data_IF_094488424557
#
_entry.id   IF_094488424557
#
_cell.length_a   1.000
_cell.length_b   1.000
_cell.length_c   1.000
_cell.angle_alpha   90.00
_cell.angle_beta   90.00
_cell.angle_gamma   90.00
#
_symmetry.space_group_name_H-M   'P 1'
#
loop_
_entity.id
_entity.type
_entity.pdbx_description
1 polymer ?
#
# COMPACT_ATOMS: atom_id res chain seq x y z
N UNK A 1 3.56 -19.78 39.72
CA UNK A 1 4.21 -18.67 38.93
C UNK A 1 2.87 -18.01 37.72
N UNK A 2 2.40 -16.90 37.46
CA UNK A 2 0.67 -17.22 36.55
C UNK A 2 0.53 -15.54 36.83
N UNK A 3 1.30 -14.98 36.48
CA UNK A 3 0.72 -13.70 36.58
C UNK A 3 1.77 -13.32 35.68
N UNK A 4 1.45 -12.61 34.64
CA UNK A 4 2.27 -11.49 33.78
C UNK A 4 1.91 -11.48 31.88
N UNK A 5 0.80 -12.15 31.60
CA UNK A 5 0.25 -12.24 30.02
C UNK A 5 -0.53 -11.44 29.60
N UNK A 6 -1.48 -10.38 30.78
CA UNK A 6 -2.41 -9.61 30.74
C UNK A 6 -2.63 -8.41 29.90
N UNK A 7 -0.92 -7.73 29.97
CA UNK A 7 -0.30 -6.66 30.05
C UNK A 7 -0.27 -6.04 28.13
N UNK A 8 -0.50 -7.20 27.36
CA UNK A 8 0.20 -7.11 25.84
C UNK A 8 -1.08 -6.75 25.48
N UNK A 9 -2.04 -7.40 25.71
CA UNK A 9 -3.54 -7.24 24.59
C UNK A 9 -3.93 -5.93 24.92
N UNK A 10 -4.11 -5.59 25.85
CA UNK A 10 -4.51 -4.02 26.09
C UNK A 10 -3.56 -2.70 25.39
N UNK A 11 -2.25 -2.61 24.76
CA UNK A 11 -1.85 -1.69 24.58
C UNK A 11 -2.29 -2.22 22.72
N UNK A 12 -2.59 -3.12 22.51
CA UNK A 12 -2.91 -3.28 20.83
C UNK A 12 -4.17 -2.92 20.34
N UNK A 13 -4.89 -2.76 21.70
CA UNK A 13 -6.29 -1.98 21.10
C UNK A 13 -6.31 -0.38 21.01
N UNK A 14 -5.51 0.50 21.75
CA UNK A 14 -5.41 1.68 21.87
C UNK A 14 -4.76 2.18 20.73
N UNK A 15 -3.50 1.41 20.12
CA UNK A 15 -3.11 1.63 18.94
C UNK A 15 -3.71 1.85 17.11
N UNK A 16 -4.54 0.79 17.22
CA UNK A 16 -5.54 0.28 16.80
C UNK A 16 -6.34 1.21 16.18
N UNK A 17 -6.96 2.08 17.69
CA UNK A 17 -8.24 2.89 17.36
C UNK A 17 -7.51 4.21 17.14
N UNK A 18 -6.38 4.32 17.46
CA UNK A 18 -5.46 5.64 16.77
C UNK A 18 -4.78 5.80 15.14
N UNK A 19 -4.79 4.51 14.90
CA UNK A 19 -4.55 4.34 13.11
C UNK A 19 -5.69 4.26 12.41
N UNK A 20 -6.96 4.00 12.66
CA UNK A 20 -8.31 4.00 12.45
C UNK A 20 -8.82 5.75 12.29
N UNK A 21 -8.40 6.29 13.21
CA UNK A 21 -8.13 7.79 13.11
C UNK A 21 -7.50 8.69 12.14
N UNK A 22 -6.24 8.10 12.07
CA UNK A 22 -5.24 8.53 11.24
C UNK A 22 -5.65 8.33 9.92
N UNK A 23 -5.71 7.35 9.37
CA UNK A 23 -6.75 6.98 8.09
C UNK A 23 -6.98 7.54 7.45
N UNK A 24 -8.30 8.30 8.23
CA UNK A 24 -9.25 8.97 8.06
C UNK A 24 -9.11 10.24 7.11
N UNK A 25 -8.10 10.85 7.84
CA UNK A 25 -7.52 12.12 7.71
C UNK A 25 -5.45 12.21 6.76
N UNK A 26 -5.56 10.61 5.82
CA UNK A 26 -4.87 10.59 4.83
C UNK A 26 -5.12 11.24 3.91
N UNK A 27 -5.34 12.96 3.35
CA UNK A 27 -5.78 13.53 2.20
C UNK A 27 -4.73 13.57 1.67
N UNK A 28 -4.35 12.85 0.45
CA UNK A 28 -3.12 12.79 -0.20
C UNK A 28 -2.72 14.67 -0.67
N UNK A 29 -2.02 15.16 -0.80
CA UNK A 29 -1.13 16.67 -0.72
C UNK A 29 -1.93 17.22 -1.65
N UNK A 30 -2.23 16.99 -3.03
CA UNK A 30 -3.15 16.94 -4.18
C UNK A 30 -4.75 17.39 -3.66
N UNK A 31 -5.11 16.09 -3.13
CA UNK A 31 -6.52 16.65 -2.42
C UNK A 31 -7.08 18.12 -1.78
N UNK A 32 -5.99 18.22 -0.51
CA UNK A 32 -5.28 19.17 0.61
C UNK A 32 -5.59 20.67 -0.20
N UNK A 33 -4.94 20.54 -1.51
CA UNK A 33 -4.95 21.77 -2.66
C UNK A 33 -5.37 22.02 -3.18
N UNK A 34 -6.31 21.16 -3.97
CA UNK A 34 -7.68 20.89 -4.65
C UNK A 34 -8.93 21.93 -3.82
N UNK A 35 -9.17 21.10 -2.51
CA UNK A 35 -9.68 21.99 -1.18
C UNK A 35 -9.48 23.10 -0.66
N UNK A 36 -8.29 23.55 -0.64
CA UNK A 36 -8.41 24.39 -0.04
C UNK A 36 -8.50 26.16 -1.46
N UNK A 37 -8.44 25.38 -2.66
CA UNK A 37 -8.38 26.25 -3.54
C UNK A 37 -9.90 26.42 -4.40
N UNK A 38 -11.03 25.14 -3.41
CA UNK A 38 -12.40 25.15 -3.82
C UNK A 38 -12.48 26.31 -2.99
N UNK A 39 -12.25 26.48 -1.60
CA UNK A 39 -12.62 27.38 -0.40
C UNK A 39 -12.50 28.52 -0.70
N UNK A 40 -10.99 28.99 -1.22
CA UNK A 40 -11.08 30.03 -1.90
C UNK A 40 -11.91 31.08 -2.82
N UNK A 41 -12.32 29.91 -3.91
CA UNK A 41 -13.37 30.33 -4.67
C UNK A 41 -14.52 30.59 -4.20
N UNK A 42 -15.10 29.68 -3.37
CA UNK A 42 -16.47 30.24 -2.15
C UNK A 42 -16.45 31.33 -1.78
N UNK A 43 -14.94 31.95 -0.98
CA UNK A 43 -14.86 32.86 -0.22
C UNK A 43 -15.07 34.15 -1.03
N UNK A 44 -14.09 34.21 -1.96
CA UNK A 44 -14.26 35.38 -3.43
C UNK A 44 -15.77 35.32 -3.70
N UNK A 45 -16.38 34.34 -4.06
CA UNK A 45 -17.71 34.15 -4.34
C UNK A 45 -18.52 35.03 -3.36
N UNK A 46 -18.65 34.77 -1.74
CA UNK A 46 -19.16 34.95 -0.60
C UNK A 46 -18.61 36.92 -0.22
N UNK A 47 -17.19 36.95 -0.92
CA UNK A 47 -17.01 38.31 -0.73
C UNK A 47 -17.69 39.10 -1.81
N UNK A 48 -17.88 39.01 -3.21
CA UNK A 48 -18.55 39.02 -4.60
C UNK A 48 -20.07 39.53 -3.92
N UNK A 49 -20.89 38.87 -3.10
CA UNK A 49 -22.04 38.73 -2.89
C UNK A 49 -22.64 39.76 -1.83
N UNK A 50 -21.49 39.75 -0.64
CA UNK A 50 -21.10 40.85 0.49
C UNK A 50 -21.22 41.72 -0.65
N UNK A 51 -19.90 42.34 -1.04
CA UNK A 51 -19.63 43.87 -1.84
C UNK A 51 -21.10 43.94 -2.52
N UNK A 52 -21.48 42.89 -3.05
CA UNK A 52 -23.22 43.50 -3.49
C UNK A 52 -24.73 43.96 -3.22
N UNK A 53 -24.42 43.53 -1.80
CA UNK A 53 -25.52 43.26 -1.21
C UNK A 53 -25.02 44.87 -0.37
N UNK A 54 -23.90 45.40 -0.15
CA UNK A 54 -23.12 46.50 1.11
C UNK A 54 -22.99 47.73 -0.20
N UNK A 55 -22.33 47.32 -1.26
CA UNK A 55 -22.67 48.54 -2.47
C UNK A 55 -23.88 49.23 -2.91
N UNK A 56 -25.10 48.18 -2.14
CA UNK A 56 -26.47 48.83 -3.02
C UNK A 56 -27.30 49.51 -1.31
N UNK A 57 -26.52 49.65 -0.18
CA UNK A 57 -27.06 50.11 0.73
C UNK A 57 -26.27 52.06 0.74
N UNK A 58 -25.45 51.70 -0.03
CA UNK A 58 -24.47 53.44 0.16
C UNK A 58 -24.42 53.80 -1.42
N UNK A 59 -25.54 54.17 -1.80
CA UNK A 59 -25.87 55.33 -2.49
C UNK A 59 -26.41 55.36 -4.00
N UNK A 60 -27.44 55.44 -3.59
CA UNK A 60 -28.93 55.89 -4.81
C UNK A 60 -28.90 56.82 -3.91
N UNK A 61 -28.26 58.48 -4.56
CA UNK A 61 -29.11 59.63 -4.77
C UNK A 61 -30.14 59.34 -5.61
N UNK A 62 -31.59 59.85 -4.78
CA UNK A 62 -32.58 60.46 -5.71
C UNK A 62 -32.21 61.36 -7.14
N UNK A 63 -32.05 60.88 -7.92
CA UNK A 63 -32.05 61.71 -9.47
C UNK A 63 -32.62 60.95 -10.11
N UNK A 64 -33.91 61.15 -10.51
CA UNK A 64 -34.84 61.85 -11.67
C UNK A 64 -36.33 62.25 -11.33
N UNK A 65 -36.30 63.68 -10.88
CA UNK A 65 -36.67 64.28 -11.65
C UNK A 65 -38.43 64.56 -11.98
N UNK A 66 -39.08 65.48 -11.21
CA UNK A 66 -40.04 65.84 -11.18
C UNK A 66 -39.83 66.90 -12.76
N UNK A 67 -41.32 67.37 -13.44
CA UNK A 67 -41.48 68.24 -14.63
C UNK A 67 -41.75 66.81 -15.54
N UNK A 68 -43.33 67.37 -16.01
CA UNK A 68 -43.74 68.52 -16.60
C UNK A 68 -44.94 68.31 -16.37
N UNK A 69 -45.84 68.98 -15.06
CA UNK A 69 -46.74 69.57 -15.27
C UNK A 69 -46.90 71.05 -15.59
N UNK A 70 -47.68 71.21 -16.58
CA UNK A 70 -48.13 73.26 -17.41
C UNK A 70 -47.09 73.43 -18.32
N UNK A 71 -47.02 73.60 -19.81
CA UNK A 71 -46.62 75.00 -20.06
C UNK A 71 -47.93 75.36 -21.34
N UNK A 72 -48.36 76.45 -20.77
CA UNK A 72 -49.22 77.53 -21.52
C UNK A 72 -48.70 78.14 -22.85
N UNK A 73 -49.62 78.34 -23.94
CA UNK A 73 -49.19 79.81 -24.20
C UNK A 73 -49.23 79.68 -26.19
N UNK A 74 -50.18 80.06 -26.91
CA UNK A 74 -50.13 81.17 -27.54
C UNK A 74 -49.10 81.51 -28.69
N UNK A 75 -49.65 81.69 -30.06
CA UNK A 75 -50.85 82.29 -30.71
C UNK A 75 -51.30 82.15 -31.99
N UNK A 76 -52.29 82.35 -32.68
CA UNK A 76 -52.56 82.83 -34.06
C UNK A 76 -54.33 83.36 -34.29
N UNK A 77 -54.85 84.34 -33.64
CA UNK A 77 -55.47 85.06 -34.56
C UNK A 77 -56.22 84.55 -36.02
N UNK A 78 -57.49 85.24 -35.65
CA UNK A 78 -58.25 85.84 -37.01
C UNK A 78 -58.92 84.61 -37.59
N UNK A 79 -60.13 85.04 -38.07
CA UNK A 79 -60.71 83.99 -39.32
C UNK A 79 -60.94 84.14 -40.59
N UNK A 80 -61.39 83.83 -41.62
CA UNK A 80 -62.31 82.55 -41.62
C UNK A 80 -62.67 81.36 -42.50
N UNK A 81 -63.47 80.70 -42.65
CA UNK A 81 -64.30 79.99 -43.40
C UNK A 81 -63.23 78.62 -44.00
N UNK A 82 -64.01 77.62 -43.46
CA UNK A 82 -64.89 76.65 -44.62
C UNK A 82 -64.59 75.66 -43.76
N UNK A 83 -66.60 75.88 -42.78
CA UNK A 83 -67.67 74.56 -43.54
C UNK A 83 -67.30 73.60 -44.56
N UNK A 84 -67.10 72.40 -44.14
CA UNK A 84 -68.03 71.26 -44.46
C UNK A 84 -67.80 69.81 -43.73
N UNK A 85 -69.02 69.78 -43.01
CA UNK A 85 -69.58 68.31 -42.27
C UNK A 85 -68.37 67.90 -41.76
N UNK A 86 -68.69 68.20 -40.25
CA UNK A 86 -69.24 67.51 -39.32
C UNK A 86 -70.32 66.79 -39.01
N UNK A 87 -70.28 65.92 -39.91
CA UNK A 87 -71.71 64.86 -40.12
C UNK A 87 -71.58 64.17 -38.87
N UNK A 88 -72.00 63.78 -37.80
CA UNK A 88 -72.20 63.15 -36.74
C UNK A 88 -72.19 61.70 -36.77
N UNK A 89 -70.77 61.31 -36.81
CA UNK A 89 -71.04 59.44 -36.94
C UNK A 89 -72.12 58.83 -36.46
N UNK A 90 -72.64 58.26 -37.45
CA UNK A 90 -74.42 57.56 -37.36
C UNK A 90 -73.91 56.65 -35.81
N UNK A 91 -74.80 56.90 -35.41
CA UNK A 91 -74.44 55.91 -34.27
C UNK A 91 -74.03 54.50 -34.07
N UNK A 92 -74.33 53.89 -35.34
CA UNK A 92 -73.95 52.78 -35.50
C UNK A 92 -72.82 52.38 -35.90
N UNK A 93 -71.91 53.32 -36.31
CA UNK A 93 -70.91 53.29 -36.65
C UNK A 93 -69.79 53.03 -35.70
N UNK A 94 -69.66 53.74 -34.76
CA UNK A 94 -69.27 53.54 -33.24
C UNK A 94 -69.97 52.26 -32.47
N UNK A 95 -70.77 52.06 -32.47
CA UNK A 95 -71.61 50.73 -32.00
C UNK A 95 -70.34 49.44 -32.50
N UNK A 96 -70.00 49.60 -33.71
CA UNK A 96 -69.85 48.57 -34.68
C UNK A 96 -67.99 48.57 -34.38
N UNK A 97 -67.34 50.16 -34.59
CA UNK A 97 -65.74 49.98 -34.09
C UNK A 97 -65.93 49.53 -32.33
N UNK A 98 -66.76 49.68 -31.74
CA UNK A 98 -66.84 49.15 -30.22
C UNK A 98 -66.87 47.27 -30.32
N UNK A 99 -67.67 46.73 -31.14
CA UNK A 99 -68.02 45.32 -31.21
C UNK A 99 -66.94 45.01 -31.62
N UNK A 100 -65.91 45.62 -33.13
CA UNK A 100 -64.40 45.32 -33.61
C UNK A 100 -63.31 45.20 -32.11
N UNK A 101 -63.47 46.17 -31.55
CA UNK A 101 -62.67 46.68 -30.65
C UNK A 101 -62.48 45.07 -29.33
N UNK A 102 -63.97 45.07 -28.91
CA UNK A 102 -64.37 44.32 -27.59
C UNK A 102 -63.75 42.83 -28.32
N UNK A 103 -64.34 42.15 -29.90
CA UNK A 103 -63.43 40.84 -30.62
C UNK A 103 -61.72 40.98 -30.41
N UNK A 104 -60.93 42.06 -30.48
CA UNK A 104 -60.08 41.91 -31.03
C UNK A 104 -59.13 41.97 -29.19
N UNK A 105 -60.11 42.52 -28.55
CA UNK A 105 -59.70 42.22 -27.00
C UNK A 105 -59.87 40.53 -26.45
N UNK A 106 -60.85 40.41 -26.81
CA UNK A 106 -61.65 38.85 -26.53
C UNK A 106 -60.50 38.36 -27.30
N UNK A 107 -59.64 37.79 -28.41
CA UNK A 107 -58.51 37.87 -29.26
C UNK A 107 -57.51 37.90 -28.66
N UNK A 108 -57.07 38.76 -27.85
CA UNK A 108 -55.68 38.85 -27.26
C UNK A 108 -55.79 38.46 -25.54
N UNK A 109 -57.09 38.25 -24.85
CA UNK A 109 -57.14 37.68 -24.00
C UNK A 109 -56.93 36.43 -24.04
N UNK A 110 -57.14 35.20 -25.03
CA UNK A 110 -57.19 34.09 -25.85
C UNK A 110 -55.48 33.59 -25.75
N UNK A 111 -55.03 34.94 -26.50
CA UNK A 111 -53.34 34.88 -26.86
C UNK A 111 -52.60 34.69 -25.33
N UNK A 112 -52.86 35.62 -24.49
CA UNK A 112 -52.25 35.83 -23.57
C UNK A 112 -52.54 34.52 -22.58
N UNK A 113 -53.93 33.97 -22.32
CA UNK A 113 -54.03 32.64 -22.04
C UNK A 113 -52.77 31.43 -22.18
N UNK A 114 -53.21 31.87 -23.45
CA UNK A 114 -52.00 30.28 -24.37
C UNK A 114 -50.62 30.51 -24.35
N UNK A 115 -50.07 31.89 -23.95
CA UNK A 115 -49.13 32.71 -23.17
C UNK A 115 -48.91 32.28 -22.64
N UNK A 116 -49.34 32.08 -21.11
CA UNK A 116 -48.98 31.74 -20.03
C UNK A 116 -49.13 30.51 -19.68
N UNK A 117 -50.09 29.86 -20.18
CA UNK A 117 -49.61 28.05 -20.46
C UNK A 117 -48.21 27.67 -20.87
N UNK A 118 -47.59 28.29 -22.25
CA UNK A 118 -46.63 28.00 -22.65
C UNK A 118 -45.01 28.24 -21.78
N UNK A 119 -45.58 29.32 -21.23
CA UNK A 119 -44.35 29.97 -20.30
C UNK A 119 -44.57 29.21 -18.78
N UNK A 120 -45.17 29.05 -18.63
CA UNK A 120 -45.49 27.88 -17.32
C UNK A 120 -44.85 26.19 -17.85
N UNK A 121 -45.25 25.87 -18.70
CA UNK A 121 -45.07 24.31 -19.38
C UNK A 121 -42.92 24.57 -19.86
N UNK A 122 -43.14 25.98 -20.22
CA UNK A 122 -41.25 25.76 -20.64
C UNK A 122 -40.19 25.99 -18.97
N UNK A 123 -40.77 26.67 -17.86
CA UNK A 123 -40.86 26.45 -16.61
C UNK A 123 -40.82 25.46 -16.01
N UNK A 124 -41.73 24.56 -15.97
CA UNK A 124 -41.88 23.22 -15.73
C UNK A 124 -40.55 22.04 -16.40
N UNK A 125 -40.42 22.43 -17.56
CA UNK A 125 -39.43 21.13 -18.49
C UNK A 125 -38.28 22.13 -17.76
N UNK A 126 -37.89 23.00 -18.06
CA UNK A 126 -36.88 23.43 -16.90
C UNK A 126 -36.82 22.76 -15.97
N UNK A 127 -37.40 23.13 -14.81
CA UNK A 127 -37.04 22.29 -13.82
C UNK A 127 -37.21 20.60 -13.22
N UNK A 128 -37.85 20.36 -14.36
CA UNK A 128 -37.97 18.80 -14.62
C UNK A 128 -36.43 17.91 -15.50
N UNK A 129 -35.97 18.92 -16.12
CA UNK A 129 -34.78 18.83 -16.75
C UNK A 129 -33.09 19.09 -15.56
N UNK A 130 -33.68 19.92 -14.84
CA UNK A 130 -32.87 20.40 -13.46
C UNK A 130 -33.02 19.45 -12.44
N UNK A 131 -34.40 18.89 -12.04
CA UNK A 131 -34.12 17.55 -11.10
C UNK A 131 -33.80 16.63 -11.56
N UNK A 132 -34.04 15.65 -13.09
CA UNK A 132 -33.24 15.15 -13.57
C UNK A 132 -31.78 14.75 -13.44
N UNK A 133 -31.03 16.18 -14.43
CA UNK A 133 -29.62 15.94 -13.98
C UNK A 133 -28.86 15.70 -12.61
N UNK A 134 -29.75 16.68 -11.66
CA UNK A 134 -29.46 16.49 -10.11
C UNK A 134 -29.62 15.00 -9.93
N UNK A 135 -30.53 14.38 -9.93
CA UNK A 135 -31.03 12.91 -9.57
C UNK A 135 -30.12 11.62 -10.28
N UNK A 136 -29.43 11.94 -11.51
CA UNK A 136 -28.30 11.38 -12.11
C UNK A 136 -27.11 11.44 -11.55
N UNK A 137 -26.89 12.70 -11.58
CA UNK A 137 -25.26 13.28 -10.58
C UNK A 137 -25.23 12.49 -9.15
N UNK A 138 -26.46 12.39 -8.26
CA UNK A 138 -26.49 11.73 -7.31
C UNK A 138 -26.52 10.25 -7.54
N UNK A 139 -27.21 9.96 -8.17
CA UNK A 139 -27.10 8.14 -8.26
C UNK A 139 -25.69 7.79 -8.70
N UNK A 140 -25.19 8.73 -9.89
CA UNK A 140 -23.60 8.31 -10.49
C UNK A 140 -22.30 8.49 -9.00
N UNK A 141 -22.81 9.41 -8.18
CA UNK A 141 -21.75 9.54 -7.29
C UNK A 141 -22.07 8.85 -5.98
N UNK A 142 -23.00 8.52 -5.69
CA UNK A 142 -23.55 6.91 -4.64
C UNK A 142 -22.45 5.71 -5.39
N UNK A 143 -23.17 5.54 -6.86
CA UNK A 143 -22.88 4.01 -7.27
C UNK A 143 -21.07 4.55 -7.06
N UNK A 144 -20.32 5.67 -7.62
CA UNK A 144 -19.13 5.14 -7.40
C UNK A 144 -18.32 5.35 -6.07
N UNK A 145 -19.28 5.65 -4.92
CA UNK A 145 -18.65 5.37 -3.60
C UNK A 145 -19.04 3.86 -3.27
N UNK A 146 -20.16 3.64 -3.34
CA UNK A 146 -20.50 2.37 -2.88
C UNK A 146 -18.89 1.46 -3.84
N UNK A 147 -18.78 1.80 -5.06
CA UNK A 147 -18.03 0.74 -5.48
C UNK A 147 -16.38 0.81 -5.20
N UNK A 148 -16.13 2.29 -4.76
CA UNK A 148 -14.78 2.62 -4.04
C UNK A 148 -14.68 1.87 -2.85
N UNK A 149 -15.72 1.83 -2.04
CA UNK A 149 -16.02 1.44 -1.05
C UNK A 149 -16.07 -0.56 -0.98
N UNK A 150 -16.23 -0.95 -2.03
CA UNK A 150 -16.62 -2.33 -2.00
C UNK A 150 -14.91 -3.02 -2.64
N UNK A 151 -14.18 -1.66 -3.35
CA UNK A 151 -13.28 -2.21 -4.04
C UNK A 151 -11.79 -2.25 -2.53
N UNK A 152 -12.21 -1.27 -1.68
CA UNK A 152 -11.24 -0.93 -0.03
C UNK A 152 -11.47 -2.28 0.62
N UNK A 153 -12.72 -2.34 0.31
CA UNK A 153 -12.74 -3.87 1.54
C UNK A 153 -12.40 -5.11 1.00
N UNK A 154 -12.49 -5.44 -0.57
CA UNK A 154 -11.84 -6.40 -1.01
C UNK A 154 -10.50 -6.19 -0.94
N UNK A 155 -9.51 -5.23 -0.88
CA UNK A 155 -8.43 -4.88 -1.15
C UNK A 155 -7.65 -4.95 0.31
N UNK A 156 -8.53 -5.01 1.55
CA UNK A 156 -8.46 -5.18 3.18
C UNK A 156 -8.31 -6.66 3.48
N UNK A 157 -9.15 -7.31 2.68
CA UNK A 157 -8.96 -9.04 2.81
C UNK A 157 -8.15 -9.61 2.22
N UNK A 158 -7.90 -8.57 0.66
CA UNK A 158 -6.41 -9.62 0.04
C UNK A 158 -5.21 -8.93 0.91
N UNK A 159 -4.87 -8.33 1.63
CA UNK A 159 -4.08 -8.06 2.14
C UNK A 159 -4.20 -8.89 3.30
N UNK A 160 -5.28 -9.07 4.38
CA UNK A 160 -5.08 -9.63 5.29
C UNK A 160 -4.87 -10.93 4.95
N UNK A 161 -5.37 -11.81 4.15
CA UNK A 161 -4.98 -13.08 3.74
C UNK A 161 -3.59 -13.26 3.00
N UNK A 162 -3.14 -12.85 2.29
CA UNK A 162 -1.40 -12.26 2.26
C UNK A 162 -0.61 -12.33 3.61
N UNK A 163 -1.01 -11.42 4.45
CA UNK A 163 -0.63 -11.64 6.09
C UNK A 163 -0.38 -12.38 6.57
N UNK A 164 -1.84 -13.38 6.96
CA UNK A 164 -1.68 -14.79 7.24
C UNK A 164 -1.12 -16.03 6.42
N UNK A 165 -0.86 -15.64 5.21
CA UNK A 165 -0.14 -16.50 4.46
C UNK A 165 1.67 -16.32 4.74
N UNK A 166 2.02 -15.54 4.55
CA UNK A 166 3.18 -14.81 5.08
C UNK A 166 3.72 -15.36 6.60
N UNK A 167 2.71 -14.77 7.55
CA UNK A 167 3.18 -15.46 9.16
C UNK A 167 2.67 -16.83 9.10
N UNK A 168 2.06 -18.02 8.56
CA UNK A 168 2.11 -19.22 8.25
C UNK A 168 3.48 -19.47 7.66
N UNK A 169 3.91 -18.74 6.62
CA UNK A 169 5.84 -19.21 5.95
C UNK A 169 6.95 -19.00 6.84
N UNK A 170 6.43 -17.80 7.39
CA UNK A 170 7.41 -17.53 8.34
C UNK A 170 7.42 -18.40 10.19
N UNK A 171 6.24 -18.96 10.23
CA UNK A 171 6.11 -20.11 11.43
C UNK A 171 6.84 -21.20 11.44
N UNK A 172 6.42 -21.60 10.04
CA UNK A 172 7.49 -23.18 9.33
C UNK A 172 8.76 -22.57 9.42
N UNK A 173 9.26 -21.60 9.01
CA UNK A 173 10.82 -21.33 8.75
C UNK A 173 11.14 -21.90 10.21
N UNK A 174 10.50 -20.96 11.19
CA UNK A 174 11.07 -20.27 12.57
C UNK A 174 11.29 -22.08 13.21
N UNK A 175 10.09 -23.11 12.77
CA UNK A 175 10.01 -24.49 13.53
C UNK A 175 10.72 -25.01 12.57
N UNK A 176 11.67 -25.07 11.54
CA UNK A 176 12.72 -25.76 10.48
C UNK A 176 14.26 -25.41 11.49
N UNK A 177 14.45 -24.11 11.51
CA UNK A 177 15.35 -23.50 12.35
C UNK A 177 15.10 -23.71 13.65
N UNK A 178 14.88 -23.98 14.09
CA UNK A 178 14.34 -25.00 15.78
C UNK A 178 15.11 -26.06 15.58
N UNK A 179 14.36 -26.91 14.57
CA UNK A 179 14.97 -28.29 14.56
C UNK A 179 16.48 -28.86 14.13
N UNK A 180 16.68 -27.64 13.07
CA UNK A 180 18.24 -27.23 13.20
C UNK A 180 19.25 -26.80 13.81
N UNK A 181 18.66 -26.39 14.85
CA UNK A 181 19.17 -25.63 16.10
C UNK A 181 19.35 -27.06 17.58
N UNK A 182 18.25 -27.76 17.18
CA UNK A 182 18.63 -28.63 17.82
C UNK A 182 19.84 -29.85 17.91
N UNK A 183 19.94 -30.19 16.07
CA UNK A 183 20.69 -31.32 15.64
C UNK A 183 21.99 -30.38 15.80
N UNK A 184 22.18 -29.56 15.49
CA UNK A 184 23.25 -28.40 15.69
C UNK A 184 24.22 -28.60 17.17
N UNK A 185 23.41 -28.55 18.40
CA UNK A 185 23.80 -28.52 19.86
C UNK A 185 23.94 -29.98 19.78
N UNK A 186 23.14 -31.24 19.06
CA UNK A 186 23.18 -32.64 19.22
C UNK A 186 24.67 -33.14 18.54
N UNK A 187 25.37 -32.39 17.68
CA UNK A 187 26.88 -32.76 17.04
C UNK A 187 27.27 -31.98 17.88
N UNK A 188 27.63 -30.79 18.54
CA UNK A 188 28.11 -29.85 19.11
C UNK A 188 28.75 -30.52 20.24
N UNK A 189 27.46 -31.24 21.34
CA UNK A 189 27.99 -32.48 22.63
C UNK A 189 29.03 -33.29 21.96
N UNK A 190 28.25 -34.15 21.00
CA UNK A 190 29.48 -35.09 20.12
C UNK A 190 30.69 -34.40 19.59
N UNK A 191 31.13 -33.23 19.28
CA UNK A 191 32.23 -32.94 19.17
C UNK A 191 33.15 -32.84 20.35
N UNK A 192 32.62 -32.47 21.36
CA UNK A 192 32.74 -32.38 22.84
C UNK A 192 33.55 -33.54 23.33
N UNK A 193 32.84 -34.74 23.05
CA UNK A 193 33.04 -35.92 23.56
C UNK A 193 33.94 -36.42 22.69
N UNK A 194 34.03 -36.27 21.63
CA UNK A 194 35.10 -36.81 21.04
C UNK A 194 36.56 -35.92 21.56
N UNK A 195 36.44 -34.89 21.41
CA UNK A 195 37.61 -33.77 21.66
C UNK A 195 38.57 -33.73 23.09
N UNK A 196 37.32 -34.36 23.99
CA UNK A 196 37.90 -35.34 25.44
C UNK A 196 38.34 -36.48 25.11
N UNK A 197 37.89 -37.23 24.41
CA UNK A 197 38.57 -38.41 24.23
C UNK A 197 39.98 -38.51 23.72
N UNK A 198 40.02 -37.64 22.90
CA UNK A 198 41.49 -37.03 22.13
C UNK A 198 42.32 -37.03 22.99
N UNK A 199 41.81 -35.63 23.84
CA UNK A 199 42.76 -35.38 24.84
C UNK A 199 43.63 -36.27 26.03
N UNK A 200 42.39 -37.47 25.92
CA UNK A 200 42.66 -38.56 27.30
C UNK A 200 43.85 -39.16 26.53
N UNK A 201 43.56 -39.48 25.62
CA UNK A 201 44.72 -40.61 24.66
C UNK A 201 45.82 -39.74 24.29
N UNK A 202 45.95 -38.48 24.15
CA UNK A 202 47.34 -37.75 23.87
C UNK A 202 47.87 -37.43 25.40
N UNK A 203 47.16 -37.12 26.39
CA UNK A 203 48.13 -37.60 27.48
C UNK A 203 48.44 -38.71 27.65
N UNK A 204 47.64 -39.98 27.37
CA UNK A 204 48.21 -41.39 27.82
C UNK A 204 49.09 -41.81 26.69
N UNK A 205 49.41 -41.33 25.75
CA UNK A 205 50.30 -41.24 24.35
C UNK A 205 51.69 -40.81 24.91
N UNK A 206 51.68 -39.51 25.89
CA UNK A 206 52.70 -38.68 26.33
C UNK A 206 53.21 -39.63 27.51
N UNK A 207 52.45 -39.96 28.45
CA UNK A 207 53.34 -40.96 29.32
C UNK A 207 54.22 -42.58 28.84
N UNK A 208 52.75 -42.79 28.24
CA UNK A 208 53.78 -44.27 27.21
C UNK A 208 55.10 -43.72 26.66
N UNK A 209 55.39 -42.75 25.75
CA UNK A 209 56.76 -41.82 25.25
C UNK A 209 57.70 -41.50 26.35
N UNK A 210 56.97 -41.19 27.91
CA UNK A 210 58.10 -41.17 29.25
C UNK A 210 58.27 -42.31 29.13
N UNK A 211 57.58 -43.56 29.50
CA UNK A 211 57.81 -44.84 30.13
C UNK A 211 59.14 -45.27 29.09
N UNK A 212 58.38 -44.98 27.55
CA UNK A 212 59.51 -45.88 26.60
C UNK A 212 60.82 -45.17 27.21
N UNK A 213 61.29 -44.15 27.31
CA UNK A 213 62.77 -43.36 27.32
C UNK A 213 62.76 -43.74 28.42
N UNK A 214 62.76 -44.04 29.24
CA UNK A 214 62.86 -44.39 30.98
C UNK A 214 63.56 -45.88 30.66
N UNK A 215 62.81 -46.77 29.80
CA UNK A 215 63.43 -48.15 29.28
C UNK A 215 64.29 -48.25 28.87
N UNK A 216 64.70 -47.22 27.90
CA UNK A 216 65.77 -47.53 26.76
C UNK A 216 67.15 -46.89 27.57
N UNK A 217 67.02 -46.04 28.44
CA UNK A 217 68.00 -45.74 29.50
C UNK A 217 68.18 -46.89 30.22
N UNK A 218 67.45 -47.63 30.96
CA UNK A 218 67.40 -48.98 31.51
C UNK A 218 68.05 -49.49 30.52
N UNK A 219 67.85 -49.88 29.42
CA UNK A 219 68.38 -50.86 28.54
C UNK A 219 69.95 -50.73 28.61
N UNK A 220 70.25 -49.69 27.87
CA UNK A 220 71.50 -49.21 27.90
C UNK A 220 72.41 -49.53 28.76
N UNK A 221 71.95 -48.84 30.03
CA UNK A 221 72.62 -49.56 31.45
C UNK A 221 72.73 -50.87 31.52
N UNK A 222 71.75 -51.64 31.57
CA UNK A 222 72.08 -53.45 31.27
C UNK A 222 72.78 -53.61 30.12
N UNK A 223 73.25 -53.06 29.26
CA UNK A 223 74.10 -53.52 27.87
C UNK A 223 75.45 -53.19 28.18
N UNK A 224 75.45 -52.17 29.09
CA UNK A 224 77.04 -52.41 29.64
C UNK A 224 76.89 -53.42 30.76
N UNK A 225 76.35 -54.05 31.32
CA UNK A 225 76.41 -55.09 32.50
C UNK A 225 76.50 -56.22 31.68
N UNK A 226 77.58 -57.16 31.36
CA UNK A 226 77.52 -58.14 30.75
C UNK A 226 77.08 -59.70 31.40
N UNK A 227 76.10 -59.89 31.90
CA UNK A 227 75.96 -61.31 31.81
C UNK A 227 74.42 -61.63 31.83
N UNK A 228 73.72 -60.97 30.62
CA UNK A 228 72.35 -61.92 30.67
C UNK A 228 71.65 -62.16 28.92
N UNK A 229 71.94 -63.22 28.92
CA UNK A 229 71.43 -64.12 27.19
C UNK A 229 69.91 -64.40 27.13
N UNK A 230 69.34 -64.25 28.58
CA UNK A 230 67.99 -65.20 28.35
C UNK A 230 66.85 -64.05 28.32
N UNK A 231 66.83 -62.92 28.79
CA UNK A 231 66.47 -61.48 28.94
C UNK A 231 66.79 -60.67 27.27
N UNK A 232 67.77 -61.28 26.94
CA UNK A 232 67.25 -60.36 25.38
C UNK A 232 66.72 -61.19 24.74
N UNK A 233 66.53 -62.95 24.57
CA UNK A 233 65.26 -63.54 23.85
C UNK A 233 64.01 -62.55 24.53
N UNK A 234 63.71 -62.81 25.72
CA UNK A 234 62.80 -62.29 26.29
C UNK A 234 61.98 -60.96 25.35
N UNK A 235 62.97 -59.88 25.50
CA UNK A 235 63.22 -59.03 24.62
C UNK A 235 62.57 -59.10 23.22
N UNK A 236 63.54 -59.65 23.08
CA UNK A 236 63.34 -59.73 21.43
C UNK A 236 61.66 -60.77 20.79
N UNK A 237 61.34 -61.04 21.65
CA UNK A 237 59.53 -61.55 21.50
C UNK A 237 58.22 -60.63 21.82
N UNK A 238 59.00 -59.41 22.46
CA UNK A 238 58.53 -58.58 23.28
C UNK A 238 58.80 -57.51 21.54
N UNK A 239 59.29 -57.19 21.34
CA UNK A 239 59.78 -56.25 20.12
C UNK A 239 59.28 -57.11 19.12
N UNK A 240 59.15 -58.53 18.87
CA UNK A 240 58.00 -59.09 17.65
C UNK A 240 56.33 -58.76 17.86
N UNK A 241 56.11 -58.59 19.03
CA UNK A 241 54.56 -58.73 19.24
C UNK A 241 54.08 -57.11 19.65
N UNK A 242 55.16 -55.97 19.59
CA UNK A 242 55.28 -54.74 19.60
C UNK A 242 54.60 -54.64 18.03
N UNK A 243 56.03 -54.70 17.43
CA UNK A 243 56.00 -55.08 15.53
C UNK A 243 54.23 -55.01 15.05
N UNK A 244 54.12 -56.54 15.72
CA UNK A 244 52.61 -56.91 15.58
C UNK A 244 51.38 -55.83 15.83
N UNK A 245 51.32 -55.42 16.70
CA UNK A 245 50.79 -54.30 16.93
C UNK A 245 50.95 -52.96 16.12
N UNK A 246 51.80 -52.37 16.28
CA UNK A 246 52.30 -50.94 15.29
C UNK A 246 51.69 -51.56 13.81
N UNK A 247 51.98 -52.41 13.29
CA UNK A 247 50.97 -53.31 11.52
C UNK A 247 50.06 -52.89 11.90
N UNK A 248 49.26 -53.47 12.74
CA UNK A 248 47.68 -53.22 13.15
C UNK A 248 47.33 -52.56 13.29
N UNK A 249 48.13 -51.20 13.86
CA UNK A 249 47.38 -50.17 14.31
C UNK A 249 47.46 -49.19 13.17
N UNK A 250 48.53 -49.18 12.26
CA UNK A 250 49.06 -48.65 10.74
C UNK A 250 47.81 -49.27 9.86
N UNK A 251 47.26 -50.34 9.76
CA UNK A 251 46.37 -50.94 9.18
C UNK A 251 45.20 -49.90 9.47
N UNK A 252 44.80 -50.15 10.34
CA UNK A 252 43.18 -49.49 11.03
C UNK A 252 43.29 -48.16 10.81
N UNK A 253 44.57 -47.80 11.00
CA UNK A 253 45.10 -45.88 10.69
C UNK A 253 44.66 -45.69 9.54
N UNK A 254 45.21 -46.50 8.12
CA UNK A 254 45.17 -46.48 6.92
C UNK A 254 43.52 -46.70 6.62
N UNK A 255 42.76 -47.66 6.83
CA UNK A 255 41.10 -47.89 6.87
C UNK A 255 40.79 -46.66 6.89
N UNK A 256 40.58 -45.70 8.43
CA UNK A 256 40.09 -44.51 9.09
C UNK A 256 39.96 -43.23 8.19
N UNK A 257 41.70 -43.10 7.36
CA UNK A 257 41.79 -42.46 6.14
C UNK A 257 41.11 -42.46 5.25
N UNK A 258 41.08 -43.73 4.62
CA UNK A 258 40.11 -43.99 3.84
C UNK A 258 38.60 -43.28 3.47
N UNK A 259 37.81 -44.01 4.81
CA UNK A 259 36.91 -43.80 5.02
C UNK A 259 36.95 -42.12 5.35
N UNK A 260 37.58 -41.71 5.95
CA UNK A 260 37.92 -40.24 6.36
C UNK A 260 37.33 -39.15 4.86
N UNK A 261 38.71 -39.95 3.97
CA UNK A 261 38.64 -39.71 2.38
C UNK A 261 37.57 -39.59 1.62
N UNK A 262 36.67 -40.47 1.91
CA UNK A 262 35.61 -40.74 1.08
C UNK A 262 34.25 -39.69 2.23
N UNK A 263 33.97 -39.49 2.67
CA UNK A 263 33.15 -38.61 4.03
C UNK A 263 33.39 -37.59 3.30
N UNK A 264 34.58 -37.00 2.89
CA UNK A 264 35.10 -35.65 2.71
C UNK A 264 34.90 -35.26 1.23
N UNK A 265 34.85 -36.36 0.19
CA UNK A 265 34.24 -36.17 -0.99
C UNK A 265 32.89 -36.26 -1.22
N UNK A 266 32.06 -37.25 -0.36
CA UNK A 266 30.59 -36.88 0.13
C UNK A 266 30.13 -35.14 -0.01
N UNK A 267 31.04 -35.02 0.72
CA UNK A 267 30.52 -33.40 1.83
C UNK A 267 31.03 -32.54 0.51
N UNK A 268 31.93 -32.28 -0.19
CA UNK A 268 32.50 -31.47 -1.42
C UNK A 268 31.43 -32.01 -2.54
N UNK A 269 30.77 -32.93 -2.54
CA UNK A 269 29.55 -33.25 -3.70
C UNK A 269 28.38 -32.30 -3.11
N UNK A 270 28.18 -32.73 -2.24
CA UNK A 270 27.09 -32.22 -1.56
C UNK A 270 27.22 -30.50 -1.61
N UNK A 271 28.39 -30.29 -1.26
CA UNK A 271 28.69 -28.41 -1.48
C UNK A 271 28.32 -27.71 -2.04
N UNK A 272 28.88 -28.45 -3.96
CA UNK A 272 28.65 -28.12 -5.16
C UNK A 272 27.17 -28.35 -5.69
N UNK A 273 26.57 -29.09 -5.29
CA UNK A 273 25.29 -29.22 -5.40
C UNK A 273 24.20 -28.21 -4.77
N UNK A 274 24.49 -27.50 -2.99
CA UNK A 274 24.04 -26.38 -2.82
C UNK A 274 24.58 -25.33 -3.52
N UNK A 275 25.63 -25.25 -3.93
CA UNK A 275 26.13 -24.24 -4.85
C UNK A 275 25.53 -23.82 -6.21
N UNK A 276 24.92 -25.16 -6.78
CA UNK A 276 24.05 -25.20 -7.94
C UNK A 276 22.67 -24.50 -7.64
N UNK A 277 22.26 -24.62 -6.46
CA UNK A 277 20.61 -24.62 -6.41
C UNK A 277 21.09 -22.76 -5.68
N UNK A 278 21.89 -22.45 -4.69
CA UNK A 278 22.44 -20.98 -4.87
C UNK A 278 21.83 -20.32 -6.41
N UNK A 279 22.77 -21.02 -7.55
CA UNK A 279 22.97 -20.15 -8.46
C UNK A 279 21.27 -20.33 -9.66
N UNK A 280 20.63 -21.30 -8.99
CA UNK A 280 19.34 -21.31 -9.47
C UNK A 280 18.62 -20.40 -8.98
N UNK A 281 18.58 -20.18 -7.44
CA UNK A 281 17.68 -19.30 -7.12
C UNK A 281 18.20 -17.67 -7.62
N UNK A 282 19.48 -17.28 -7.79
CA UNK A 282 19.81 -15.87 -8.08
C UNK A 282 19.47 -16.10 -9.58
N UNK A 283 19.15 -16.43 -10.52
CA UNK A 283 18.46 -16.30 -11.72
C UNK A 283 16.96 -16.47 -11.61
N UNK A 284 16.20 -17.33 -10.25
CA UNK A 284 14.85 -16.96 -10.05
C UNK A 284 14.34 -15.59 -9.60
N UNK A 285 15.47 -15.18 -8.63
CA UNK A 285 15.50 -13.75 -8.31
C UNK A 285 15.25 -12.76 -9.18
N UNK A 286 16.60 -13.29 -10.29
CA UNK A 286 16.37 -11.82 -11.34
C UNK A 286 14.96 -11.81 -11.84
N UNK A 287 14.51 -12.89 -12.19
CA UNK A 287 12.99 -13.19 -13.26
C UNK A 287 12.45 -12.31 -12.17
N UNK A 288 11.94 -12.28 -10.85
CA UNK A 288 11.17 -11.94 -9.93
C UNK A 288 11.19 -10.04 -10.19
N UNK A 289 12.55 -9.83 -10.07
CA UNK A 289 13.09 -8.60 -10.07
C UNK A 289 12.76 -7.91 -11.77
N UNK A 290 12.77 -8.64 -12.78
CA UNK A 290 12.57 -8.11 -13.99
C UNK A 290 10.70 -8.03 -14.09
N UNK A 291 10.17 -8.76 -13.34
CA UNK A 291 8.68 -8.99 -13.56
C UNK A 291 8.32 -7.92 -12.95
N UNK A 292 9.02 -7.67 -11.14
CA UNK A 292 8.42 -6.77 -10.82
C UNK A 292 8.50 -5.16 -11.77
N UNK A 293 9.44 -5.05 -11.92
CA UNK A 293 10.23 -3.78 -13.05
C UNK A 293 9.18 -3.57 -13.82
N UNK A 294 9.00 -4.76 -15.04
CA UNK A 294 7.85 -4.54 -15.94
C UNK A 294 6.35 -4.24 -15.20
N UNK A 295 5.95 -4.44 -14.21
CA UNK A 295 4.95 -4.26 -13.20
C UNK A 295 4.70 -2.77 -13.40
N UNK A 296 5.72 -1.45 -12.29
CA UNK A 296 6.47 -0.62 -12.15
C UNK A 296 5.96 -0.12 -13.19
N UNK A 297 6.48 0.17 -14.52
CA UNK A 297 6.58 0.27 -15.41
C UNK A 297 5.38 0.32 -15.86
N UNK A 298 4.49 -0.89 -16.36
CA UNK A 298 3.11 -0.57 -16.66
C UNK A 298 2.12 0.17 -15.65
N UNK A 299 2.29 -0.05 -14.16
CA UNK A 299 1.57 0.79 -13.63
C UNK A 299 1.75 2.43 -13.40
N UNK A 300 3.12 2.88 -13.94
CA UNK A 300 3.61 4.28 -14.95
C UNK A 300 3.35 4.62 -15.79
N UNK A 301 2.93 3.70 -16.88
CA UNK A 301 2.47 4.06 -18.33
C UNK A 301 0.78 4.40 -17.89
N UNK A 302 0.27 3.11 -16.93
CA UNK A 302 -1.06 3.40 -16.67
C UNK A 302 -1.72 4.98 -15.88
N UNK A 303 -0.40 5.30 -14.76
CA UNK A 303 -0.78 6.45 -14.69
C UNK A 303 -0.68 7.74 -15.16
N UNK A 304 0.35 7.75 -16.05
CA UNK A 304 0.67 8.92 -17.32
C UNK A 304 -0.43 8.92 -18.58
N UNK A 305 -1.61 7.73 -18.28
CA UNK A 305 -2.17 7.74 -19.60
C UNK A 305 -3.60 8.66 -18.52
N UNK A 306 -3.75 8.80 -17.82
CA UNK A 306 -5.13 9.67 -16.70
C UNK A 306 -5.03 10.87 -15.99
N UNK A 307 -3.52 11.39 -16.82
CA UNK A 307 -3.36 12.86 -16.27
C UNK A 307 -3.30 13.39 -18.11
#
# INVERSE_FOLDING_TARGET
>A
MTTLTMTKDVLQEETQAEEDNLALYDSTSAHIIEETEYVKKIRTTLEKIRYQIFKDEGGYKNTNHKLDGKLYSHNAEDGPVSQVDTSCPSFDLIMEKMKCKDLQLLEMNKENEVLKIKLEASREAGAATLRNVAQKLFESYQKQSEELRKKHEDDKKLLQVNNLEKEKKFKQHVQSLKQVTKRLEGKHSHITELENLVQRMEEEKKLLLERKASLQIKLEQLRVNSKNAKSCKDLQTEISTLQRQISYLQFVIHSQHQNLRSVIQEMEGLKNDVQEQDKRIETLKEKVNTLEAQIEDMLGRRGARYN
#
